data_IF_099268331465
#
_entry.id   IF_099268331465
#
_cell.length_a   1.000
_cell.length_b   1.000
_cell.length_c   1.000
_cell.angle_alpha   90.00
_cell.angle_beta   90.00
_cell.angle_gamma   90.00
#
_symmetry.space_group_name_H-M   'P 1'
#
loop_
_entity.id
_entity.type
_entity.pdbx_description
1 polymer ?
#
# COMPACT_ATOMS: atom_id res chain seq x y z
N UNK A 1 -13.87 17.99 -15.74
CA UNK A 1 -12.17 16.84 -15.87
C UNK A 1 -12.08 16.73 -14.13
N UNK A 2 -12.56 15.45 -13.68
CA UNK A 2 -12.21 15.46 -12.15
C UNK A 2 -10.44 15.45 -12.08
N UNK A 3 -10.19 15.63 -10.63
CA UNK A 3 -8.79 16.04 -10.17
C UNK A 3 -8.35 14.73 -10.52
N UNK A 4 -7.33 14.29 -10.84
CA UNK A 4 -6.20 13.15 -10.25
C UNK A 4 -6.57 13.52 -9.12
N UNK A 5 -7.37 12.00 -8.87
CA UNK A 5 -7.60 11.99 -7.25
C UNK A 5 -6.55 11.31 -6.25
N UNK A 6 -5.16 10.49 -7.17
CA UNK A 6 -4.42 10.78 -6.78
C UNK A 6 -2.89 11.17 -6.73
N UNK A 7 -2.82 12.00 -5.74
CA UNK A 7 -1.55 12.77 -5.56
C UNK A 7 -0.77 11.87 -4.82
N UNK A 8 0.31 11.28 -5.13
CA UNK A 8 1.06 10.94 -4.24
C UNK A 8 1.58 10.70 -3.05
N UNK A 9 0.93 11.81 -2.30
CA UNK A 9 0.90 12.30 -0.85
C UNK A 9 -0.12 11.54 0.16
N UNK A 10 -1.02 10.43 -0.43
CA UNK A 10 -2.19 10.43 0.46
C UNK A 10 -2.24 8.53 0.28
N UNK A 11 -2.38 7.64 0.95
CA UNK A 11 -3.40 6.04 0.81
C UNK A 11 -4.89 6.46 0.71
N UNK A 12 -5.03 6.37 -0.27
CA UNK A 12 -6.50 6.38 -0.51
C UNK A 12 -7.17 5.54 0.36
N UNK A 13 -8.30 5.48 0.92
CA UNK A 13 -9.69 4.85 1.76
C UNK A 13 -9.59 3.35 1.31
N UNK A 14 -9.68 2.69 1.99
CA UNK A 14 -10.45 1.23 1.70
C UNK A 14 -12.14 1.76 1.11
N UNK A 15 -12.47 1.05 -0.29
CA UNK A 15 -13.94 1.12 -0.64
C UNK A 15 -14.90 0.14 0.29
N UNK A 16 -15.50 0.99 0.56
CA UNK A 16 -16.96 0.76 1.32
C UNK A 16 -17.47 -1.31 1.17
N UNK A 17 -17.56 -1.82 2.12
CA UNK A 17 -17.57 -3.16 2.37
C UNK A 17 -18.65 -3.89 2.87
N UNK A 18 -19.28 -4.56 2.24
CA UNK A 18 -20.94 -5.08 3.08
C UNK A 18 -20.85 -6.58 3.20
N UNK A 19 -21.03 -7.17 4.35
CA UNK A 19 -21.19 -8.91 4.28
C UNK A 19 -22.69 -9.27 4.90
N UNK A 20 -22.95 -10.05 4.19
CA UNK A 20 -24.67 -10.23 4.19
C UNK A 20 -25.43 -9.17 3.93
N UNK A 21 -26.83 -10.09 3.93
CA UNK A 21 -28.03 -9.05 3.47
C UNK A 21 -28.62 -8.10 3.75
N UNK A 22 -27.95 -7.53 3.96
CA UNK A 22 -28.18 -6.04 4.44
C UNK A 22 -28.06 -4.49 4.31
N UNK A 23 -27.99 -4.00 3.28
CA UNK A 23 -27.91 -2.61 2.53
C UNK A 23 -27.99 -2.40 1.12
N UNK A 24 -28.26 -1.10 0.77
CA UNK A 24 -28.51 -0.43 -0.75
C UNK A 24 -27.20 -0.08 -1.93
N UNK A 25 -27.70 -0.21 -3.05
CA UNK A 25 -26.63 -0.75 -3.74
C UNK A 25 -25.50 0.49 -4.30
N UNK A 26 -24.15 -0.07 -3.88
CA UNK A 26 -22.94 0.70 -3.65
C UNK A 26 -21.88 0.20 -2.91
N UNK A 27 -21.43 -0.87 -3.20
CA UNK A 27 -20.31 -1.87 -2.50
C UNK A 27 -20.40 -3.42 -2.58
N UNK A 28 -18.81 -3.95 -2.68
CA UNK A 28 -18.95 -5.19 -3.15
C UNK A 28 -19.69 -6.18 -1.46
N UNK A 29 -19.97 -7.35 -2.04
CA UNK A 29 -21.41 -7.93 -0.82
C UNK A 29 -20.69 -9.14 -1.37
N UNK A 30 -20.10 -9.71 -0.03
CA UNK A 30 -19.50 -11.11 0.44
C UNK A 30 -20.55 -11.70 0.52
N UNK A 31 -20.46 -13.38 1.19
CA UNK A 31 -21.43 -14.22 2.32
C UNK A 31 -20.44 -14.35 2.66
N UNK A 32 -20.58 -14.63 4.64
CA UNK A 32 -19.68 -14.63 5.17
C UNK A 32 -17.91 -15.93 4.98
N UNK A 33 -18.93 -17.12 4.24
CA UNK A 33 -18.17 -17.84 3.92
C UNK A 33 -16.94 -17.20 2.82
N UNK A 34 -17.34 -16.67 1.78
CA UNK A 34 -17.12 -15.88 0.76
C UNK A 34 -15.09 -14.93 0.86
N UNK A 35 -15.97 -14.01 2.59
CA UNK A 35 -14.77 -13.27 3.00
C UNK A 35 -13.74 -13.59 3.38
N UNK A 36 -13.70 -14.63 3.80
CA UNK A 36 -12.56 -15.26 4.75
C UNK A 36 -11.70 -15.87 3.11
N UNK A 37 -11.74 -16.55 2.29
CA UNK A 37 -11.42 -16.86 1.05
C UNK A 37 -10.77 -15.75 0.12
N UNK A 38 -11.61 -14.52 0.20
CA UNK A 38 -11.06 -13.45 -0.14
C UNK A 38 -9.79 -12.38 0.78
N UNK A 39 -10.15 -12.92 1.87
CA UNK A 39 -9.19 -12.33 3.03
C UNK A 39 -7.87 -12.94 2.58
N UNK A 40 -7.60 -14.53 2.51
CA UNK A 40 -6.80 -15.66 2.08
C UNK A 40 -5.79 -14.44 1.37
N UNK A 41 -6.32 -14.61 -0.31
CA UNK A 41 -6.13 -13.70 -1.23
C UNK A 41 -5.31 -12.56 -1.00
N UNK A 42 -5.99 -11.60 -0.26
CA UNK A 42 -5.60 -10.34 0.08
C UNK A 42 -4.27 -10.69 0.95
N UNK A 43 -4.08 -11.05 1.90
CA UNK A 43 -3.16 -11.70 2.49
C UNK A 43 -1.60 -12.35 1.73
N UNK A 44 -2.14 -13.09 0.92
CA UNK A 44 -1.14 -13.48 -0.16
C UNK A 44 -0.49 -12.25 -1.22
N UNK A 45 -1.65 -11.54 -1.82
CA UNK A 45 -0.94 -10.08 -2.21
C UNK A 45 -0.26 -9.48 -1.41
N UNK A 46 -0.67 -8.86 0.09
CA UNK A 46 -0.09 -8.57 0.67
C UNK A 46 1.71 -9.08 0.67
N UNK A 47 1.98 -10.80 1.10
CA UNK A 47 2.84 -11.18 0.77
C UNK A 47 4.49 -11.08 -0.34
N UNK A 48 3.38 -10.69 -1.85
CA UNK A 48 3.54 -10.56 -2.96
C UNK A 48 4.48 -8.98 -3.48
N UNK A 49 3.86 -8.25 -2.75
CA UNK A 49 3.99 -6.37 -2.60
C UNK A 49 4.77 -6.61 -1.30
N UNK A 50 5.07 -7.01 -0.24
CA UNK A 50 6.19 -6.94 0.70
C UNK A 50 7.62 -7.60 -0.01
N UNK A 51 7.52 -8.29 -1.20
CA UNK A 51 8.94 -8.76 -1.61
C UNK A 51 8.68 -7.45 -2.73
N UNK A 52 8.01 -7.28 -3.89
CA UNK A 52 8.52 -6.54 -4.07
C UNK A 52 8.71 -4.92 -3.57
N UNK A 53 8.50 -4.39 -2.51
CA UNK A 53 8.94 -3.39 -1.64
C UNK A 53 10.61 -3.18 -1.44
N UNK A 54 10.80 -4.88 -1.18
CA UNK A 54 12.17 -5.09 -0.38
C UNK A 54 13.32 -4.95 -2.14
N UNK A 55 12.44 -5.27 -3.25
CA UNK A 55 13.44 -5.21 -4.69
C UNK A 55 13.41 -3.59 -5.12
N UNK A 56 12.25 -2.80 -4.39
CA UNK A 56 12.30 -1.26 -4.63
C UNK A 56 13.21 -0.73 -4.10
N UNK A 57 13.21 -0.96 -2.39
CA UNK A 57 14.62 -0.68 -1.44
C UNK A 57 15.83 -0.80 -2.31
N UNK A 58 15.85 -2.18 -2.66
CA UNK A 58 17.06 -2.25 -3.35
C UNK A 58 17.80 -1.37 -4.48
N UNK A 59 16.53 -1.48 -5.33
CA UNK A 59 16.86 -0.45 -6.52
C UNK A 59 17.57 1.24 -5.93
N UNK A 60 16.21 1.53 -5.35
CA UNK A 60 16.27 3.11 -4.39
C UNK A 60 17.86 3.39 -3.56
N UNK A 61 18.19 2.14 -3.58
CA UNK A 61 19.58 2.18 -2.02
C UNK A 61 20.52 1.91 -3.26
N UNK A 62 20.50 1.79 -4.59
CA UNK A 62 21.63 1.44 -5.53
C UNK A 62 22.79 2.46 -4.92
N UNK A 63 24.30 1.70 -5.02
CA UNK A 63 25.22 2.66 -5.74
C UNK A 63 26.13 3.12 -6.77
N UNK A 64 26.74 4.32 -6.96
CA UNK A 64 27.71 4.04 -7.79
C UNK A 64 28.52 2.92 -8.21
N UNK A 65 28.61 2.44 -9.27
CA UNK A 65 29.91 1.16 -9.66
C UNK A 65 31.58 1.72 -9.30
N UNK A 66 31.51 2.95 -9.58
CA UNK A 66 32.71 3.59 -9.91
C UNK A 66 32.37 4.63 -9.05
N UNK A 67 33.80 5.61 -8.74
CA UNK A 67 33.61 6.87 -8.00
C UNK A 67 34.33 7.84 -9.01
N UNK A 68 34.21 7.69 -10.29
CA UNK A 68 34.20 8.98 -11.31
C UNK A 68 32.67 9.81 -11.35
N UNK A 69 32.63 10.75 -12.19
CA UNK A 69 31.95 12.01 -12.12
C UNK A 69 30.48 11.12 -12.88
N UNK A 70 30.79 10.40 -13.51
CA UNK A 70 29.30 9.81 -14.90
C UNK A 70 28.83 8.84 -14.03
N UNK A 71 29.17 8.07 -13.19
CA UNK A 71 28.68 6.83 -12.04
C UNK A 71 27.97 7.73 -11.25
N UNK A 72 28.72 8.41 -10.45
CA UNK A 72 28.17 9.45 -9.84
C UNK A 72 26.68 10.04 -9.83
N UNK A 73 26.87 10.57 -11.12
CA UNK A 73 25.81 11.55 -12.28
C UNK A 73 24.42 10.69 -12.05
N UNK A 74 24.51 9.62 -12.76
CA UNK A 74 24.00 8.58 -13.22
C UNK A 74 23.17 8.47 -11.96
N UNK A 75 23.58 7.70 -10.77
CA UNK A 75 22.71 7.20 -9.44
C UNK A 75 22.12 9.21 -9.37
N UNK A 76 22.77 9.84 -8.92
CA UNK A 76 21.90 10.89 -8.35
C UNK A 76 21.01 11.38 -9.08
N UNK A 77 20.85 11.41 -10.55
CA UNK A 77 20.04 12.28 -11.28
C UNK A 77 18.70 11.36 -11.78
N UNK A 78 19.23 10.16 -12.29
CA UNK A 78 18.49 9.13 -12.73
C UNK A 78 17.78 8.44 -11.58
N UNK A 79 19.29 7.33 -11.07
CA UNK A 79 18.50 6.30 -10.32
C UNK A 79 17.80 6.23 -9.47
N UNK A 80 18.62 7.46 -8.40
CA UNK A 80 18.15 7.42 -7.12
C UNK A 80 16.24 8.16 -7.05
N UNK A 81 16.13 9.44 -7.86
CA UNK A 81 14.80 9.84 -7.72
C UNK A 81 13.74 8.85 -8.58
N UNK A 82 14.19 8.26 -9.29
CA UNK A 82 13.26 7.03 -9.60
C UNK A 82 13.12 5.77 -8.96
N UNK A 83 14.11 5.36 -8.53
CA UNK A 83 14.28 4.63 -6.94
C UNK A 83 12.96 4.92 -6.33
N UNK A 84 13.58 5.86 -5.37
CA UNK A 84 12.76 6.57 -4.23
C UNK A 84 11.23 6.73 -4.64
N UNK A 85 11.27 7.05 -6.38
CA UNK A 85 9.23 7.15 -6.18
C UNK A 85 9.00 5.70 -6.27
N UNK A 86 9.64 4.51 -6.97
CA UNK A 86 9.42 3.27 -6.78
C UNK A 86 9.05 2.76 -5.74
N UNK A 87 9.90 2.98 -4.63
CA UNK A 87 9.78 2.35 -3.18
C UNK A 87 8.40 3.05 -2.93
N UNK A 88 8.58 4.23 -2.99
CA UNK A 88 7.07 4.90 -2.44
C UNK A 88 5.72 4.77 -2.63
N UNK A 89 5.85 4.30 -4.01
CA UNK A 89 4.44 3.38 -4.84
C UNK A 89 4.19 1.85 -3.82
N UNK A 90 5.13 1.55 -3.72
CA UNK A 90 5.17 0.15 -3.11
C UNK A 90 4.68 0.14 -1.84
N UNK A 91 5.43 1.05 -0.97
CA UNK A 91 4.83 1.35 -0.23
C UNK A 91 3.02 1.47 0.12
N UNK A 92 3.17 2.21 -0.42
CA UNK A 92 1.29 2.74 -0.23
C UNK A 92 0.75 1.77 -0.79
N UNK A 93 1.40 0.75 -1.90
CA UNK A 93 0.21 -0.52 -2.21
C UNK A 93 -0.01 -1.48 -0.97
N UNK A 94 1.23 -1.71 0.04
CA UNK A 94 1.37 -2.69 1.16
C UNK A 94 0.44 -1.92 1.68
N UNK A 95 0.05 -0.61 2.18
CA UNK A 95 -0.33 0.07 3.06
C UNK A 95 -1.96 -0.03 3.15
N UNK A 96 -2.19 0.09 1.79
CA UNK A 96 -3.56 0.20 0.94
C UNK A 96 -4.34 -1.18 0.92
N UNK A 97 -3.32 -2.38 1.01
CA UNK A 97 -3.34 -3.84 0.85
C UNK A 97 -3.76 -4.22 2.62
N UNK A 98 -3.25 -3.54 3.31
CA UNK A 98 -3.14 -3.49 4.91
C UNK A 98 -4.72 -3.14 5.42
N UNK A 99 -4.68 -1.82 5.28
CA UNK A 99 -6.15 -1.29 5.09
C UNK A 99 -7.36 -1.92 5.00
N UNK A 100 -7.24 -2.63 3.49
CA UNK A 100 -8.57 -3.40 2.72
C UNK A 100 -8.44 -4.54 3.88
N UNK A 101 -7.65 -5.10 3.85
CA UNK A 101 -7.36 -6.32 4.80
C UNK A 101 -8.34 -6.21 5.76
N UNK A 102 -8.12 -5.11 7.11
CA UNK A 102 -8.25 -4.80 8.44
C UNK A 102 -9.80 -4.23 7.66
N UNK A 103 -10.45 -3.97 7.08
CA UNK A 103 -11.66 -3.56 7.01
C UNK A 103 -12.28 -4.77 6.28
N UNK A 104 -11.85 -5.42 5.95
CA UNK A 104 -12.58 -7.05 5.73
C UNK A 104 -12.38 -7.76 7.02
N UNK A 105 -11.87 -7.67 7.27
CA UNK A 105 -12.11 -8.67 8.65
C UNK A 105 -12.76 -7.81 9.47
N UNK A 106 -13.13 -6.24 9.53
CA UNK A 106 -14.56 -5.97 10.70
C UNK A 106 -15.22 -6.09 10.14
N UNK A 107 -15.50 -6.04 8.79
CA UNK A 107 -17.02 -5.80 8.32
C UNK A 107 -17.50 -7.70 8.02
N UNK A 108 -16.64 -9.09 8.38
CA UNK A 108 -16.79 -10.06 8.21
C UNK A 108 -16.71 -10.18 10.04
N UNK A 109 -17.15 -9.31 10.99
CA UNK A 109 -16.75 -9.55 12.66
C UNK A 109 -15.79 -10.68 12.75
N UNK A 110 -14.72 -10.61 11.94
CA UNK A 110 -13.82 -11.67 12.41
C UNK A 110 -12.52 -10.50 13.21
N UNK A 111 -12.99 -10.42 14.50
CA UNK A 111 -12.19 -9.41 15.49
C UNK A 111 -10.68 -10.24 15.71
N UNK A 112 -9.43 -9.85 15.10
CA UNK A 112 -8.16 -10.29 15.34
C UNK A 112 -7.87 -9.12 16.26
N UNK A 113 -7.72 -9.07 17.62
CA UNK A 113 -7.64 -8.58 18.65
C UNK A 113 -5.63 -7.83 18.69
N UNK A 114 -5.76 -7.18 17.17
CA UNK A 114 -4.39 -6.14 17.12
C UNK A 114 -4.70 -5.08 17.44
N UNK A 115 -5.44 -4.98 18.31
CA UNK A 115 -5.05 -3.17 18.96
C UNK A 115 -3.73 -2.92 19.46
N UNK A 116 -2.66 -2.61 18.50
CA UNK A 116 -1.95 -2.26 18.72
C UNK A 116 -0.87 -1.67 17.25
N UNK A 117 -1.46 0.15 17.52
CA UNK A 117 -0.15 0.77 16.52
C UNK A 117 -0.96 1.60 15.68
N UNK A 118 -2.25 1.55 15.28
CA UNK A 118 -2.58 2.66 14.12
C UNK A 118 -3.32 4.14 14.57
N UNK A 119 -3.29 4.91 15.80
CA UNK A 119 -3.41 5.96 15.80
C UNK A 119 -2.38 6.76 16.45
N UNK A 120 -1.19 6.57 15.84
CA UNK A 120 0.09 8.06 15.63
C UNK A 120 0.83 7.63 14.36
N UNK A 121 0.22 7.90 13.49
CA UNK A 121 1.15 8.98 12.01
C UNK A 121 0.51 9.16 10.58
N UNK A 122 -1.00 9.61 10.67
CA UNK A 122 -1.54 10.27 9.51
C UNK A 122 -1.52 12.13 10.18
N UNK A 123 -0.07 12.50 10.37
CA UNK A 123 0.00 13.89 10.16
C UNK A 123 1.86 14.37 9.89
N UNK A 124 1.62 14.33 8.79
CA UNK A 124 2.90 15.41 7.86
C UNK A 124 3.93 14.70 7.12
N UNK A 125 3.61 14.34 5.98
CA UNK A 125 4.81 14.60 4.62
C UNK A 125 5.32 15.74 4.18
N UNK A 126 5.81 16.74 5.55
CA UNK A 126 6.21 17.76 4.83
C UNK A 126 7.02 17.50 3.73
N UNK A 127 6.76 18.30 2.37
CA UNK A 127 7.41 18.25 1.58
C UNK A 127 8.68 19.32 1.69
N UNK A 128 10.23 19.19 1.49
CA UNK A 128 10.88 20.04 1.08
C UNK A 128 10.77 20.53 -0.31
#
# INVERSE_FOLDING_TARGET
MGNPTDRLTEVPPPAPIKVGNGGSAGGYEFSPDEVRGVISKWKELLTDLQTDLSNANTIAEVKPPGQEFASGDFVNRAAKVSGETLQLQHQRMVDYVKNYIEALQKAAGIVEENEDEQHKNVGGYQAV
#
